data_IF_157114932378
#
_entry.id   IF_157114932378
#
_cell.length_a   1.000
_cell.length_b   1.000
_cell.length_c   1.000
_cell.angle_alpha   90.00
_cell.angle_beta   90.00
_cell.angle_gamma   90.00
#
_symmetry.space_group_name_H-M   'P 1'
#
loop_
_entity.id
_entity.type
_entity.pdbx_description
1 polymer ?
#
# COMPACT_ATOMS: atom_id res chain seq x y z
N UNK A 1 1.96 -7.19 11.62
CA UNK A 1 1.22 -8.05 11.19
C UNK A 1 1.00 -8.68 10.01
N UNK A 2 1.06 -9.47 8.59
CA UNK A 2 0.64 -9.66 7.44
C UNK A 2 0.12 -11.12 7.70
N UNK A 3 -1.48 -11.04 7.37
CA UNK A 3 -2.30 -12.22 7.79
C UNK A 3 -2.94 -12.37 6.00
N UNK A 4 -2.74 -13.81 5.70
CA UNK A 4 -2.82 -14.42 4.52
C UNK A 4 -4.33 -15.13 5.01
N UNK A 5 -5.11 -15.13 4.40
CA UNK A 5 -6.59 -16.16 4.87
C UNK A 5 -6.58 -17.50 4.61
N UNK A 6 -5.75 -17.64 3.19
CA UNK A 6 -5.26 -18.45 2.28
C UNK A 6 -4.00 -19.43 2.78
N UNK A 7 -3.31 -18.71 4.35
CA UNK A 7 -1.77 -19.12 4.25
C UNK A 7 -1.00 -19.13 3.11
N UNK A 8 0.49 -18.86 3.61
CA UNK A 8 1.77 -18.48 3.26
C UNK A 8 2.17 -19.76 2.02
N UNK A 9 1.45 -20.89 2.15
CA UNK A 9 2.17 -22.30 1.39
C UNK A 9 0.90 -22.09 0.13
N UNK A 10 -0.13 -21.60 -0.13
CA UNK A 10 -0.82 -21.38 -1.19
C UNK A 10 -0.06 -21.39 -2.60
N UNK A 11 -0.61 -22.31 -3.27
CA UNK A 11 0.13 -22.53 -4.77
C UNK A 11 -0.52 -21.19 -5.18
N UNK A 12 -0.07 -20.68 -6.46
CA UNK A 12 -0.37 -20.17 -7.79
C UNK A 12 -2.14 -20.35 -8.19
N UNK A 13 -2.49 -21.23 -7.93
CA UNK A 13 -3.95 -21.88 -8.30
C UNK A 13 -5.00 -21.44 -7.22
N UNK A 14 -4.18 -21.46 -6.23
CA UNK A 14 -5.04 -21.03 -4.46
C UNK A 14 -5.22 -19.64 -4.60
N UNK A 15 -4.15 -19.01 -5.20
CA UNK A 15 -3.97 -16.98 -4.97
C UNK A 15 -5.27 -16.71 -5.95
N UNK A 16 -4.82 -17.13 -7.42
CA UNK A 16 -5.98 -16.65 -8.48
C UNK A 16 -7.15 -17.27 -7.95
N UNK A 17 -7.75 -18.40 -7.13
CA UNK A 17 -9.07 -19.01 -7.04
C UNK A 17 -9.52 -17.49 -5.74
N UNK A 18 -8.65 -17.43 -5.11
CA UNK A 18 -9.30 -16.52 -4.05
C UNK A 18 -9.15 -14.97 -4.56
N UNK A 19 -7.96 -14.93 -5.56
CA UNK A 19 -8.24 -13.25 -6.20
C UNK A 19 -9.76 -13.14 -6.60
N UNK A 20 -10.03 -14.00 -7.61
CA UNK A 20 -11.40 -13.88 -8.02
C UNK A 20 -12.65 -14.25 -7.55
N UNK A 21 -12.57 -14.72 -6.18
CA UNK A 21 -13.51 -15.18 -5.13
C UNK A 21 -13.63 -14.15 -4.60
N UNK A 22 -12.46 -12.98 -4.29
CA UNK A 22 -12.53 -11.80 -3.42
C UNK A 22 -13.26 -10.41 -4.11
N UNK A 23 -12.74 -10.47 -5.77
CA UNK A 23 -13.05 -9.58 -6.58
C UNK A 23 -14.80 -9.89 -6.93
N UNK A 24 -14.68 -10.88 -7.29
CA UNK A 24 -16.17 -11.09 -8.56
C UNK A 24 -17.39 -10.52 -7.10
N UNK A 25 -17.30 -11.65 -6.12
CA UNK A 25 -18.80 -12.16 -5.50
C UNK A 25 -18.28 -11.69 -3.81
N UNK A 26 -17.67 -11.47 -2.88
CA UNK A 26 -17.99 -11.37 -1.47
C UNK A 26 -17.29 -10.05 -1.29
N UNK A 27 -16.16 -9.14 -2.03
CA UNK A 27 -15.84 -8.37 -1.13
C UNK A 27 -15.37 -8.95 0.24
N UNK A 28 -14.47 -9.85 0.55
CA UNK A 28 -14.29 -10.60 1.27
C UNK A 28 -13.13 -9.94 2.08
N UNK A 29 -12.62 -9.48 1.68
CA UNK A 29 -11.38 -8.55 2.06
C UNK A 29 -11.73 -6.99 3.24
N UNK A 30 -12.23 -6.60 2.08
CA UNK A 30 -12.95 -5.06 2.34
C UNK A 30 -14.42 -5.21 3.89
N UNK A 31 -14.71 -6.53 3.29
CA UNK A 31 -15.89 -6.91 4.69
C UNK A 31 -15.12 -7.63 6.06
N UNK A 32 -14.00 -8.04 6.11
CA UNK A 32 -13.17 -8.51 7.43
C UNK A 32 -12.41 -7.09 7.72
N UNK A 33 -11.81 -5.81 6.71
CA UNK A 33 -11.79 -4.85 7.20
C UNK A 33 -12.59 -3.87 7.92
N UNK A 34 -13.93 -4.07 6.95
CA UNK A 34 -15.06 -3.63 8.41
C UNK A 34 -15.29 -4.23 9.44
N UNK A 35 -15.30 -5.25 9.40
CA UNK A 35 -15.51 -6.36 10.79
C UNK A 35 -14.92 -5.71 11.74
N UNK A 36 -13.13 -6.11 11.53
CA UNK A 36 -12.40 -5.57 12.44
C UNK A 36 -12.27 -4.23 12.71
N UNK A 37 -12.28 -3.22 12.37
CA UNK A 37 -12.40 -2.01 12.08
C UNK A 37 -13.56 -1.84 13.31
N UNK A 38 -14.76 -2.37 12.76
CA UNK A 38 -15.48 -1.79 14.30
C UNK A 38 -15.59 -3.04 16.13
N UNK A 39 -14.72 -3.74 15.60
CA UNK A 39 -13.87 -4.83 16.60
C UNK A 39 -13.30 -3.77 17.01
N UNK A 40 -12.37 -2.79 16.43
CA UNK A 40 -11.07 -2.04 17.46
C UNK A 40 -11.93 -0.93 18.10
N UNK A 41 -12.94 0.01 17.51
CA UNK A 41 -13.52 0.65 17.37
C UNK A 41 -14.47 0.84 19.03
N UNK A 42 -14.92 -1.04 19.24
CA UNK A 42 -15.44 -0.92 20.80
C UNK A 42 -14.55 -1.82 21.58
N UNK A 43 -13.15 -2.02 21.17
CA UNK A 43 -12.36 -2.09 22.65
C UNK A 43 -11.07 -0.91 22.60
N UNK A 44 -10.55 -1.72 24.13
CA UNK A 44 -8.96 -1.27 24.40
C UNK A 44 -8.62 -0.02 23.17
N UNK A 45 -8.25 -0.80 22.11
CA UNK A 45 -7.56 -1.09 21.08
C UNK A 45 -7.80 0.22 19.67
N UNK A 46 -8.77 1.23 20.40
CA UNK A 46 -9.44 2.43 19.42
C UNK A 46 -8.39 2.75 19.27
N UNK A 47 -8.19 3.69 18.13
CA UNK A 47 -7.17 4.51 17.63
C UNK A 47 -5.78 4.15 17.98
N UNK A 48 -5.11 2.74 18.51
CA UNK A 48 -4.00 2.21 18.08
C UNK A 48 -3.48 1.64 16.91
N UNK A 49 -4.57 0.47 16.63
CA UNK A 49 -4.56 -0.19 15.08
C UNK A 49 -4.95 0.13 13.91
N UNK A 50 -4.67 -0.25 13.04
CA UNK A 50 -5.07 -0.10 11.68
C UNK A 50 -5.28 -1.36 10.75
N UNK A 51 -5.77 -1.98 9.97
CA UNK A 51 -5.76 -2.83 9.03
C UNK A 51 -6.34 -2.25 7.37
N UNK A 52 -5.43 -2.71 6.93
CA UNK A 52 -4.93 -2.94 5.19
C UNK A 52 -5.01 -3.06 4.13
N UNK A 53 -5.88 -3.72 3.01
CA UNK A 53 -5.28 -4.56 1.96
C UNK A 53 -3.66 -4.68 2.20
N UNK A 54 -2.95 -5.74 2.32
CA UNK A 54 -1.54 -6.24 1.95
C UNK A 54 -1.67 -6.77 0.75
N UNK A 55 -1.06 -6.32 -0.07
CA UNK A 55 -1.10 -7.05 -1.36
C UNK A 55 -1.76 -7.85 -1.96
N UNK A 56 -2.35 -8.82 -2.68
CA UNK A 56 -3.37 -9.34 -3.53
C UNK A 56 -4.40 -10.68 -2.55
N UNK A 57 -3.84 -11.06 -1.48
CA UNK A 57 -4.21 -12.08 -1.34
C UNK A 57 -4.10 -11.57 0.45
N UNK A 58 -4.03 -10.95 1.34
CA UNK A 58 -3.54 -10.42 2.87
C UNK A 58 -3.91 -9.14 2.85
N UNK A 59 -3.98 -9.15 4.18
CA UNK A 59 -4.47 -7.91 5.30
C UNK A 59 -3.04 -7.47 5.70
N UNK A 60 -2.51 -6.37 6.29
CA UNK A 60 -1.56 -5.67 6.62
C UNK A 60 -2.39 -5.02 8.63
N UNK A 61 -1.87 -5.65 9.46
CA UNK A 61 -2.68 -4.94 10.58
C UNK A 61 -0.75 -4.12 11.48
N UNK A 62 -1.12 -3.22 12.20
CA UNK A 62 -0.19 -1.95 12.37
C UNK A 62 -0.85 -0.97 12.79
N UNK A 63 0.31 -0.37 14.03
CA UNK A 63 -0.18 0.80 14.18
C UNK A 63 -0.74 1.83 13.69
N UNK A 64 -1.35 2.71 14.26
CA UNK A 64 -2.21 4.03 13.26
C UNK A 64 -0.62 4.82 13.14
N UNK A 65 -0.31 5.16 11.83
CA UNK A 65 0.66 6.13 11.33
C UNK A 65 2.05 5.09 10.91
N UNK A 66 2.03 4.10 11.22
CA UNK A 66 3.03 2.91 11.03
C UNK A 66 2.68 2.42 9.47
N UNK A 67 2.56 3.00 8.43
CA UNK A 67 2.03 2.78 7.22
C UNK A 67 3.62 3.53 6.49
N UNK A 68 3.84 3.25 4.71
CA UNK A 68 5.19 3.32 4.40
C UNK A 68 5.01 5.05 4.31
N UNK A 69 4.28 5.96 4.81
CA UNK A 69 5.41 7.72 5.11
C UNK A 69 6.09 7.28 6.53
N UNK A 70 5.89 6.43 7.97
CA UNK A 70 6.48 6.15 8.49
C UNK A 70 8.35 6.17 7.92
N UNK A 71 8.52 5.42 7.17
CA UNK A 71 9.70 5.89 5.57
C UNK A 71 10.34 6.88 6.48
N UNK A 72 9.66 8.08 6.01
CA UNK A 72 10.00 9.38 5.16
C UNK A 72 10.67 10.20 7.00
N UNK A 73 10.10 9.67 7.77
CA UNK A 73 10.80 10.10 9.26
C UNK A 73 12.37 9.89 9.05
N UNK A 74 12.80 8.90 8.01
CA UNK A 74 14.72 8.66 8.83
C UNK A 74 14.92 9.40 7.59
N UNK A 75 14.06 10.44 6.55
CA UNK A 75 14.90 10.93 5.14
C UNK A 75 14.36 12.24 5.32
N UNK A 76 14.21 13.14 6.53
CA UNK A 76 13.65 14.55 6.82
C UNK A 76 14.60 15.55 6.20
N UNK A 77 16.01 15.45 6.37
CA UNK A 77 17.03 16.27 5.20
C UNK A 77 17.26 15.53 3.94
N UNK A 78 15.93 14.63 3.04
CA UNK A 78 16.48 14.33 1.96
C UNK A 78 14.93 14.74 0.85
N UNK A 79 15.23 14.78 -0.24
CA UNK A 79 13.95 14.63 -1.17
C UNK A 79 13.66 13.36 -1.16
N UNK A 80 12.69 13.12 -0.69
CA UNK A 80 12.06 11.70 -1.06
C UNK A 80 11.30 11.68 -2.22
N UNK A 81 11.19 10.70 -3.41
CA UNK A 81 10.64 10.24 -4.48
C UNK A 81 9.89 8.92 -4.39
N UNK A 82 8.85 8.75 -4.42
CA UNK A 82 8.07 7.26 -4.11
C UNK A 82 7.30 7.17 -5.75
N UNK A 83 7.65 5.54 -5.88
CA UNK A 83 6.67 5.30 -7.11
C UNK A 83 6.93 3.91 -6.53
N UNK A 84 5.02 3.63 -6.75
CA UNK A 84 4.70 2.29 -6.16
C UNK A 84 3.51 2.05 -7.51
N UNK A 85 2.44 0.61 -7.37
CA UNK A 85 1.69 0.26 -8.28
C UNK A 85 0.04 0.47 -7.07
N UNK A 86 0.05 0.17 -6.33
CA UNK A 86 -1.34 0.56 -5.45
C UNK A 86 -1.63 2.03 -4.72
N UNK A 87 -1.39 2.76 -5.39
CA UNK A 87 -1.79 4.18 -4.53
C UNK A 87 -3.17 4.64 -4.80
N UNK A 88 -4.18 4.07 -5.38
CA UNK A 88 -5.37 4.46 -5.06
C UNK A 88 -6.52 3.59 -4.05
N UNK A 89 -7.45 3.79 -3.80
CA UNK A 89 -8.31 3.88 -2.48
C UNK A 89 -8.08 2.38 -1.90
N UNK A 90 -7.81 2.27 -0.70
CA UNK A 90 -7.63 1.50 0.33
C UNK A 90 -5.51 0.63 -0.49
N UNK A 91 -5.21 1.02 -1.45
CA UNK A 91 -3.58 0.70 -1.75
C UNK A 91 -2.85 0.72 -0.49
N UNK A 92 -1.87 -0.16 -0.67
CA UNK A 92 -0.97 0.14 0.75
C UNK A 92 0.11 1.45 0.30
N UNK A 93 -0.10 1.78 -0.54
CA UNK A 93 0.86 2.81 -1.03
C UNK A 93 0.12 4.44 -1.32
N UNK A 94 -0.86 4.55 -1.01
CA UNK A 94 -2.30 5.43 -1.11
C UNK A 94 -1.52 6.46 0.08
N UNK A 95 -1.49 6.06 1.52
CA UNK A 95 -0.82 7.37 1.88
C UNK A 95 0.50 7.81 2.17
N UNK A 96 1.69 7.42 1.29
CA UNK A 96 2.89 7.84 1.13
C UNK A 96 2.72 8.57 -0.73
N UNK A 97 1.37 7.87 -1.62
CA UNK A 97 1.50 8.51 -2.77
C UNK A 97 0.97 10.49 -2.52
N UNK A 98 0.12 9.74 -1.54
CA UNK A 98 -0.87 11.78 -1.66
C UNK A 98 0.32 12.06 -0.41
N UNK A 99 0.94 11.76 0.43
CA UNK A 99 2.05 12.65 0.81
C UNK A 99 2.91 12.98 -0.07
N UNK A 100 3.65 12.81 -1.41
CA UNK A 100 4.61 13.17 -1.81
C UNK A 100 4.03 13.69 -3.08
N UNK A 101 2.46 13.63 -3.31
CA UNK A 101 2.13 14.08 -4.66
C UNK A 101 1.76 15.60 -4.54
N UNK A 102 2.07 16.32 -3.76
CA UNK A 102 2.02 17.50 -3.13
C UNK A 102 2.80 18.26 -3.39
N UNK A 103 4.03 17.63 -3.42
CA UNK A 103 5.57 18.28 -4.10
C UNK A 103 5.72 17.81 -5.78
N UNK A 104 4.96 16.95 -6.48
CA UNK A 104 4.88 16.72 -7.80
C UNK A 104 6.09 15.16 -7.61
N UNK A 105 6.28 14.59 -6.19
CA UNK A 105 7.42 13.48 -6.03
C UNK A 105 6.75 12.28 -6.05
N UNK A 106 5.20 11.54 -6.49
CA UNK A 106 5.14 10.53 -6.21
C UNK A 106 4.35 9.66 -7.39
N UNK A 107 4.44 9.25 -7.96
CA UNK A 107 4.18 8.30 -9.04
C UNK A 107 3.84 6.86 -8.68
N UNK A 108 2.21 6.81 -9.68
CA UNK A 108 1.51 5.48 -10.26
C UNK A 108 2.58 4.40 -11.42
N UNK A 109 2.61 3.41 -10.98
CA UNK A 109 2.95 2.97 -12.12
C UNK A 109 2.31 1.49 -11.96
N UNK A 110 2.62 0.89 -13.43
CA UNK A 110 1.72 -0.83 -13.32
C UNK A 110 2.87 -1.56 -13.79
N UNK A 111 4.06 -1.32 -14.57
CA UNK A 111 4.78 -2.66 -14.77
C UNK A 111 6.22 -2.36 -14.12
N UNK A 112 7.23 -3.16 -14.04
CA UNK A 112 8.27 -2.79 -13.76
C UNK A 112 9.40 -1.77 -15.44
N UNK A 113 8.98 -1.91 -16.47
CA UNK A 113 9.29 -1.15 -17.54
C UNK A 113 8.36 0.08 -17.15
N UNK A 114 7.95 0.55 -16.72
CA UNK A 114 7.17 1.71 -16.16
C UNK A 114 7.91 2.63 -15.39
N UNK A 115 8.41 2.04 -14.29
CA UNK A 115 8.59 2.19 -13.84
C UNK A 115 10.37 2.46 -14.03
N UNK A 116 11.05 2.11 -14.88
CA UNK A 116 12.39 1.93 -15.53
C UNK A 116 12.49 3.43 -16.50
N UNK A 117 10.94 3.21 -17.02
CA UNK A 117 11.04 4.47 -18.12
C UNK A 117 10.72 5.91 -17.19
N UNK A 118 10.25 6.13 -16.19
CA UNK A 118 9.76 7.06 -15.33
C UNK A 118 10.88 7.49 -14.53
N UNK A 119 12.12 6.46 -14.45
CA UNK A 119 13.28 7.34 -13.63
C UNK A 119 14.00 7.79 -14.52
N UNK A 120 14.26 7.34 -15.69
CA UNK A 120 15.03 7.53 -16.88
C UNK A 120 14.67 9.09 -17.36
N UNK A 121 13.17 9.32 -17.54
CA UNK A 121 12.61 10.03 -18.79
C UNK A 121 12.43 11.21 -17.92
N UNK A 122 12.05 10.71 -16.35
CA UNK A 122 11.29 12.26 -15.04
C UNK A 122 12.34 12.53 -13.85
N UNK A 123 12.53 11.41 -13.27
CA UNK A 123 13.21 11.56 -11.87
C UNK A 123 14.41 12.11 -12.56
N UNK A 124 15.29 11.65 -12.71
CA UNK A 124 17.03 11.31 -13.27
C UNK A 124 16.98 12.76 -13.68
N UNK A 125 16.28 13.44 -14.95
CA UNK A 125 16.56 14.98 -15.26
C UNK A 125 15.77 15.99 -14.33
N UNK A 126 14.67 15.90 -13.28
CA UNK A 126 14.78 16.68 -12.93
C UNK A 126 15.64 16.87 -11.79
N UNK A 127 16.27 16.06 -10.88
CA UNK A 127 17.40 15.57 -9.90
C UNK A 127 18.59 16.64 -10.67
N UNK A 128 18.75 16.40 -11.97
CA UNK A 128 19.80 17.01 -12.34
C UNK A 128 19.74 18.27 -13.00
N UNK A 129 18.66 18.66 -12.82
CA UNK A 129 18.24 20.43 -13.37
C UNK A 129 18.03 21.02 -11.93
N UNK A 130 18.41 20.25 -10.99
CA UNK A 130 17.78 21.27 -9.36
C UNK A 130 19.73 21.51 -8.80
N UNK A 131 20.35 20.68 -9.33
CA UNK A 131 21.71 21.38 -9.04
C UNK A 131 22.39 22.70 -9.61
#
# INVERSE_FOLDING_TARGET
INWCPIGRNANDNDRERFIIFDNDRSDFRMGEIRSFTKFLERGYMKDRLQIKLGGETSFDIYPIGWDKTFALQHFEDYECWFVGDRCGENGNDQAIYERLRVHGRSFEVKTTKDTLNLIFDEIVPRIANDR
#
